data_IF_606134979492
#
_entry.id   IF_606134979492
#
_cell.length_a   1.000
_cell.length_b   1.000
_cell.length_c   1.000
_cell.angle_alpha   90.00
_cell.angle_beta   90.00
_cell.angle_gamma   90.00
#
_symmetry.space_group_name_H-M   'P 1'
#
loop_
_entity.id
_entity.type
_entity.pdbx_description
1 polymer ?
#
# COMPACT_ATOMS: atom_id res chain seq x y z
N UNK A 1 -5.99 14.58 -10.67
CA UNK A 1 -7.23 14.34 -11.53
C UNK A 1 -8.12 13.45 -10.63
N UNK A 2 -9.32 13.57 -10.46
CA UNK A 2 -10.64 12.82 -10.22
C UNK A 2 -11.60 11.81 -10.82
N UNK A 3 -11.75 10.57 -10.20
CA UNK A 3 -12.99 10.03 -10.38
C UNK A 3 -13.79 9.55 -9.24
N UNK A 4 -15.37 10.07 -9.89
CA UNK A 4 -16.27 9.35 -9.42
C UNK A 4 -16.42 8.18 -9.40
N UNK A 5 -16.30 7.47 -8.00
CA UNK A 5 -16.61 5.41 -8.29
C UNK A 5 -16.89 4.95 -6.60
N UNK A 6 -18.01 4.28 -7.03
CA UNK A 6 -18.58 3.66 -6.32
C UNK A 6 -19.54 4.82 -5.19
N UNK A 7 -19.20 5.19 -4.11
CA UNK A 7 -19.73 6.31 -3.32
C UNK A 7 -18.62 7.63 -2.96
N UNK A 8 -17.24 7.57 -3.79
CA UNK A 8 -16.41 8.42 -3.41
C UNK A 8 -16.09 8.85 -4.58
N UNK A 9 -15.44 10.33 -4.27
CA UNK A 9 -13.93 10.83 -5.29
C UNK A 9 -13.04 10.28 -4.95
N UNK A 10 -12.06 9.33 -5.90
CA UNK A 10 -10.95 9.19 -5.97
C UNK A 10 -10.00 10.12 -6.55
N UNK A 11 -8.91 10.82 -5.95
CA UNK A 11 -7.81 11.55 -6.62
C UNK A 11 -6.68 10.51 -6.87
N UNK A 12 -6.79 10.64 -8.55
CA UNK A 12 -5.17 10.04 -9.19
C UNK A 12 -4.40 10.65 -9.48
N UNK A 13 -3.21 10.42 -9.95
CA UNK A 13 -2.14 10.76 -11.72
C UNK A 13 -2.44 9.28 -12.06
N UNK A 14 -1.81 10.09 -13.18
CA UNK A 14 -1.00 9.38 -14.82
C UNK A 14 -0.32 9.83 -15.35
N UNK A 15 1.31 9.13 -15.26
CA UNK A 15 2.17 9.27 -15.91
C UNK A 15 2.21 8.12 -17.01
N UNK A 16 3.57 8.69 -17.33
CA UNK A 16 3.97 8.01 -18.52
C UNK A 16 3.58 8.20 -20.15
N UNK A 17 4.44 7.07 -20.75
CA UNK A 17 3.46 6.58 -21.90
C UNK A 17 2.34 6.28 -22.38
N UNK A 18 1.09 6.73 -23.24
CA UNK A 18 0.12 6.58 -23.48
C UNK A 18 -0.42 5.28 -24.23
N UNK A 19 0.88 4.42 -24.79
CA UNK A 19 0.16 3.29 -25.41
C UNK A 19 1.20 2.26 -24.33
N UNK A 20 2.42 2.55 -23.31
CA UNK A 20 2.85 1.41 -22.07
C UNK A 20 1.72 0.65 -21.57
N UNK A 21 1.94 -0.57 -20.87
CA UNK A 21 1.43 -1.36 -20.13
C UNK A 21 1.28 -0.64 -19.19
N UNK A 22 -0.10 -0.67 -17.99
CA UNK A 22 -0.36 0.48 -17.07
C UNK A 22 0.26 -0.71 -15.60
N UNK A 23 0.70 -0.14 -14.63
CA UNK A 23 1.57 0.16 -13.28
C UNK A 23 0.72 0.63 -12.66
N UNK A 24 -0.31 0.51 -11.72
CA UNK A 24 -1.39 0.71 -10.44
C UNK A 24 -0.38 0.98 -9.10
N UNK A 25 -0.24 2.00 -8.40
CA UNK A 25 0.50 2.25 -7.15
C UNK A 25 -0.66 2.42 -5.74
N UNK A 26 -0.56 1.64 -5.15
CA UNK A 26 -1.21 1.64 -3.92
C UNK A 26 -0.49 1.69 -2.48
N UNK A 27 -1.27 2.98 -1.98
CA UNK A 27 0.23 3.12 -1.15
C UNK A 27 -0.22 2.76 0.58
N UNK A 28 0.41 2.89 1.45
CA UNK A 28 0.17 2.36 2.90
C UNK A 28 -0.62 3.70 3.61
N UNK A 29 -1.42 2.89 4.74
CA UNK A 29 -2.18 3.71 5.86
C UNK A 29 -1.61 5.12 6.22
N UNK A 30 -2.43 5.94 6.20
CA UNK A 30 -1.82 7.35 6.36
C UNK A 30 -0.66 8.11 5.44
N UNK A 31 -0.64 7.71 4.37
CA UNK A 31 0.06 8.09 3.41
C UNK A 31 -0.73 8.13 2.12
N UNK A 32 0.24 9.12 1.69
CA UNK A 32 -0.82 9.75 -0.24
C UNK A 32 -0.23 8.74 -1.65
N UNK A 33 -0.75 8.95 -2.35
CA UNK A 33 0.25 8.58 -3.67
C UNK A 33 1.70 9.15 -4.08
N UNK A 34 1.76 10.13 -3.00
CA UNK A 34 2.88 10.59 -2.94
C UNK A 34 4.13 10.04 -2.82
N UNK A 35 3.79 9.00 -1.58
CA UNK A 35 4.51 7.37 -0.80
C UNK A 35 5.87 7.24 -2.42
N UNK A 36 5.06 7.22 -3.49
CA UNK A 36 5.20 6.31 -4.63
C UNK A 36 6.78 7.30 -5.70
N UNK A 37 6.92 8.61 -4.92
CA UNK A 37 7.51 9.27 -6.19
C UNK A 37 9.01 9.17 -5.98
N UNK A 38 9.44 8.36 -5.29
CA UNK A 38 11.03 7.55 -5.51
C UNK A 38 11.10 6.56 -6.63
N UNK A 39 10.21 5.86 -6.81
CA UNK A 39 9.51 4.76 -7.60
C UNK A 39 9.22 5.63 -9.37
N UNK A 40 9.24 6.54 -9.43
CA UNK A 40 8.35 7.23 -10.59
C UNK A 40 9.33 7.08 -11.50
N UNK A 41 10.95 7.88 -11.27
CA UNK A 41 12.02 7.81 -12.02
C UNK A 41 12.41 6.16 -12.87
N UNK A 42 12.16 5.16 -12.04
CA UNK A 42 12.55 3.90 -12.67
C UNK A 42 11.24 3.16 -13.25
N UNK A 43 10.33 3.50 -13.48
CA UNK A 43 8.70 2.89 -13.82
C UNK A 43 8.72 3.91 -15.46
N UNK A 44 8.71 5.21 -15.46
CA UNK A 44 7.88 5.87 -15.89
C UNK A 44 8.42 6.07 -17.43
N UNK A 45 9.44 5.38 -17.85
CA UNK A 45 10.11 5.30 -19.55
C UNK A 45 9.40 4.14 -19.84
N UNK A 46 9.33 2.98 -19.06
CA UNK A 46 8.53 2.00 -20.04
C UNK A 46 6.84 1.64 -19.72
N UNK A 47 6.63 2.21 -18.69
CA UNK A 47 5.13 1.75 -18.28
C UNK A 47 4.23 3.66 -18.07
N UNK A 48 2.77 3.05 -18.29
CA UNK A 48 2.20 4.02 -17.79
C UNK A 48 1.28 4.02 -16.67
N UNK A 49 2.05 4.48 -15.25
CA UNK A 49 1.90 4.99 -14.19
C UNK A 49 0.58 5.70 -13.24
N UNK A 50 -0.40 4.78 -13.21
CA UNK A 50 -1.50 5.24 -12.44
C UNK A 50 -1.35 5.43 -10.74
N UNK A 51 -1.48 6.02 -10.03
CA UNK A 51 -1.27 6.25 -8.77
C UNK A 51 -2.19 6.97 -7.96
N UNK A 52 -3.50 6.62 -7.25
CA UNK A 52 -4.33 6.99 -6.58
C UNK A 52 -3.94 7.41 -5.22
N UNK A 53 -4.79 8.21 -4.21
CA UNK A 53 -5.28 8.28 -3.19
C UNK A 53 -6.58 7.45 -2.52
N UNK A 54 -5.95 6.37 -1.44
CA UNK A 54 -7.05 5.86 -1.37
C UNK A 54 -8.09 5.96 -0.58
N UNK A 55 -9.18 5.85 -0.82
CA UNK A 55 -10.31 6.43 0.11
C UNK A 55 -10.67 6.48 1.36
N UNK A 56 -10.50 7.94 2.00
CA UNK A 56 -10.23 8.44 3.32
C UNK A 56 -8.56 9.10 3.49
N UNK A 57 -7.97 9.37 2.47
CA UNK A 57 -6.77 9.64 2.42
C UNK A 57 -6.62 10.49 0.89
N UNK A 58 -5.56 11.32 1.42
CA UNK A 58 -4.81 12.63 0.51
C UNK A 58 -5.96 13.41 0.04
N UNK A 59 -6.46 13.63 -0.94
CA UNK A 59 -6.73 14.58 -1.99
C UNK A 59 -8.60 13.63 -2.36
N UNK A 60 -8.48 12.08 -2.09
CA UNK A 60 -9.84 11.73 -1.90
C UNK A 60 -10.67 11.73 -0.74
N UNK A 61 -11.91 11.14 -1.50
CA UNK A 61 -12.89 11.52 -0.12
C UNK A 61 -13.32 10.52 0.83
N UNK A 62 -13.83 11.27 2.16
CA UNK A 62 -13.05 10.53 3.79
C UNK A 62 -14.54 10.54 4.48
N UNK A 63 -15.71 9.77 3.71
CA UNK A 63 -16.85 9.31 4.42
C UNK A 63 -16.41 9.15 5.76
N UNK A 64 -17.29 9.33 6.76
CA UNK A 64 -17.40 8.31 8.06
C UNK A 64 -17.70 7.00 7.52
N UNK A 65 -16.45 5.99 8.06
CA UNK A 65 -16.68 4.55 8.47
C UNK A 65 -17.72 3.76 8.88
N UNK A 66 -18.06 2.35 9.15
CA UNK A 66 -16.68 2.01 9.00
C UNK A 66 -16.01 1.18 7.14
N UNK A 67 -15.09 0.94 7.13
CA UNK A 67 -14.74 0.39 5.77
C UNK A 67 -14.65 -0.95 6.44
N UNK A 68 -13.92 -1.31 4.81
CA UNK A 68 -13.83 -3.04 4.79
C UNK A 68 -12.72 -2.76 4.17
N UNK A 69 -11.54 -4.19 3.61
CA UNK A 69 -10.51 -3.84 2.58
C UNK A 69 -11.45 -4.31 1.03
N UNK A 70 -12.86 -5.24 1.00
CA UNK A 70 -13.85 -5.25 -0.05
C UNK A 70 -14.25 -4.12 -0.47
N UNK A 71 -14.52 -3.10 0.52
CA UNK A 71 -14.57 -1.68 -0.27
C UNK A 71 -13.66 -1.06 -0.68
N UNK A 72 -12.22 -1.11 -0.02
CA UNK A 72 -11.37 -0.03 -0.62
C UNK A 72 -10.81 -0.85 -2.18
N UNK A 73 -11.09 -2.20 -2.35
CA UNK A 73 -10.64 -3.25 -3.63
C UNK A 73 -11.24 -2.86 -4.05
N UNK A 74 -13.06 -2.45 -4.20
CA UNK A 74 -14.13 -2.13 -4.95
C UNK A 74 -13.85 -0.86 -5.47
N UNK A 75 -13.02 -0.05 -4.74
CA UNK A 75 -12.86 0.96 -5.18
C UNK A 75 -11.77 1.14 -6.57
N UNK A 76 -10.90 0.64 -5.83
CA UNK A 76 -9.75 0.09 -7.32
C UNK A 76 -9.91 -0.21 -8.68
N UNK A 77 -10.89 -1.40 -8.49
CA UNK A 77 -11.63 -1.74 -9.71
C UNK A 77 -12.78 -1.08 -10.63
N UNK A 78 -13.14 -0.31 -9.60
CA UNK A 78 -13.96 1.06 -10.05
C UNK A 78 -13.29 2.00 -10.49
N UNK A 79 -11.97 2.29 -10.01
CA UNK A 79 -11.26 3.20 -10.97
C UNK A 79 -10.73 2.78 -12.06
N UNK A 80 -10.27 1.42 -11.75
CA UNK A 80 -9.45 1.11 -13.37
C UNK A 80 -10.82 0.83 -14.71
N UNK A 81 -12.24 0.27 -13.99
CA UNK A 81 -13.35 1.20 -15.27
C UNK A 81 -13.58 2.08 -15.15
N UNK A 82 -14.01 2.78 -14.68
CA UNK A 82 -13.75 4.26 -14.90
C UNK A 82 -12.34 5.34 -15.77
N UNK A 83 -11.31 4.35 -15.74
CA UNK A 83 -10.45 4.61 -16.72
C UNK A 83 -10.25 3.70 -18.16
N UNK A 84 -10.83 2.54 -18.14
CA UNK A 84 -11.19 1.45 -19.19
C UNK A 84 -9.62 0.90 -19.04
N UNK A 85 -9.15 0.84 -17.88
CA UNK A 85 -7.71 0.11 -17.78
C UNK A 85 -8.35 -1.74 -17.70
N UNK A 86 -8.03 -2.23 -18.75
CA UNK A 86 -8.54 -3.47 -18.76
C UNK A 86 -7.64 -4.59 -17.51
N UNK A 87 -6.41 -4.60 -17.83
CA UNK A 87 -4.97 -5.02 -16.59
C UNK A 87 -4.68 -4.24 -16.56
N UNK A 88 -3.48 -4.12 -15.73
CA UNK A 88 -2.70 -3.95 -14.68
C UNK A 88 -1.35 -4.85 -14.05
N UNK A 89 -0.43 -4.03 -14.10
CA UNK A 89 0.49 -4.38 -12.91
C UNK A 89 -0.14 -4.19 -11.83
N UNK A 90 -0.01 -4.55 -10.48
CA UNK A 90 -0.41 -3.80 -9.62
C UNK A 90 0.86 -3.96 -8.63
N UNK A 91 0.82 -2.81 -7.60
CA UNK A 91 2.08 -2.24 -6.70
C UNK A 91 1.30 -1.75 -5.35
N UNK A 92 1.45 -2.63 -4.46
CA UNK A 92 0.85 -2.66 -2.81
C UNK A 92 1.70 -2.89 -1.85
N UNK A 93 1.85 -1.69 -1.16
CA UNK A 93 2.29 -1.89 -0.13
C UNK A 93 1.39 -1.82 1.35
N UNK A 94 1.89 -2.41 2.32
CA UNK A 94 1.23 -2.53 3.51
C UNK A 94 -0.34 -2.29 3.62
N UNK A 95 -1.37 -1.32 3.76
CA UNK A 95 -2.42 -1.14 3.70
C UNK A 95 -2.98 -2.07 1.79
N UNK A 96 -2.37 -1.32 0.95
CA UNK A 96 -2.50 -1.23 -0.76
C UNK A 96 -1.75 -2.71 -0.78
N UNK A 97 -1.04 -3.60 -0.08
CA UNK A 97 -0.30 -5.07 -0.08
C UNK A 97 -1.57 -5.89 0.12
N UNK A 98 -2.50 -5.48 1.33
CA UNK A 98 -3.70 -6.36 1.36
C UNK A 98 -4.88 -5.98 0.45
N UNK A 99 -5.08 -4.60 0.19
CA UNK A 99 -6.07 -4.49 -1.41
C UNK A 99 -5.57 -5.69 -2.22
N UNK A 100 -4.13 -5.55 -2.28
CA UNK A 100 -3.19 -6.66 -3.91
C UNK A 100 -3.49 -8.29 -4.08
N UNK A 101 -3.97 -8.70 -2.44
CA UNK A 101 -4.30 -9.81 -2.30
C UNK A 101 -5.37 -10.18 -2.21
N UNK A 102 -6.32 -9.31 -1.88
CA UNK A 102 -7.68 -9.03 -2.50
C UNK A 102 -7.88 -9.27 -4.07
N UNK A 103 -7.26 -8.05 -5.11
CA UNK A 103 -7.76 -8.05 -6.76
C UNK A 103 -6.98 -9.61 -6.94
N UNK A 104 -6.09 -10.46 -6.49
CA UNK A 104 -5.32 -11.70 -6.69
C UNK A 104 -6.38 -12.90 -6.57
N UNK A 105 -7.12 -12.58 -5.60
CA UNK A 105 -8.07 -13.73 -5.20
C UNK A 105 -9.20 -13.39 -5.69
N UNK A 106 -10.22 -12.30 -6.17
CA UNK A 106 -11.15 -12.27 -6.86
C UNK A 106 -11.41 -11.31 -8.14
N UNK A 107 -10.23 -10.91 -8.38
CA UNK A 107 -9.96 -10.20 -10.06
C UNK A 107 -8.70 -10.50 -10.25
N UNK A 108 -8.45 -11.79 -10.18
CA UNK A 108 -7.14 -12.37 -11.22
C UNK A 108 -6.79 -12.25 -12.56
N UNK A 109 -7.97 -12.00 -13.32
CA UNK A 109 -8.23 -11.53 -14.68
C UNK A 109 -7.47 -9.92 -15.11
N UNK A 110 -7.94 -8.91 -13.86
CA UNK A 110 -7.29 -6.95 -13.98
C UNK A 110 -6.15 -7.22 -14.02
N UNK A 111 -5.19 -8.33 -13.22
CA UNK A 111 -3.52 -8.30 -12.71
C UNK A 111 -2.60 -8.86 -14.01
N UNK A 112 -1.85 -8.65 -14.43
CA UNK A 112 -1.17 -8.84 -15.45
C UNK A 112 0.39 -9.61 -14.61
N UNK A 113 0.68 -8.58 -13.09
CA UNK A 113 1.78 -9.14 -12.26
C UNK A 113 1.77 -8.40 -11.20
N UNK A 114 1.60 -8.70 -9.76
CA UNK A 114 1.58 -8.28 -8.77
C UNK A 114 2.80 -8.10 -8.18
N UNK A 115 2.96 -7.04 -7.18
CA UNK A 115 4.21 -6.76 -5.94
C UNK A 115 3.48 -6.67 -4.79
N UNK A 116 3.21 -7.62 -4.02
CA UNK A 116 2.97 -7.28 -2.50
C UNK A 116 4.39 -6.64 -1.25
N UNK A 117 4.32 -5.62 -1.40
CA UNK A 117 5.46 -4.85 -0.38
C UNK A 117 4.99 -4.66 1.08
N UNK A 118 5.98 -5.03 2.31
CA UNK A 118 6.25 -4.58 3.80
C UNK A 118 4.16 -4.93 3.72
N UNK A 119 3.98 -6.07 3.94
CA UNK A 119 2.22 -6.44 4.26
C UNK A 119 2.32 -7.70 4.73
N UNK A 120 0.87 -8.12 4.87
CA UNK A 120 0.63 -9.83 5.74
C UNK A 120 -0.52 -10.19 5.09
N UNK A 121 -0.85 -11.18 5.36
CA UNK A 121 -1.69 -12.05 4.68
C UNK A 121 -3.20 -11.82 5.87
N UNK A 122 -2.69 -11.29 6.80
CA UNK A 122 -3.63 -11.40 8.03
C UNK A 122 -3.14 -10.64 9.07
N UNK A 123 -3.81 -9.68 10.03
CA UNK A 123 -4.33 -8.98 11.53
C UNK A 123 -4.15 -9.77 12.22
N UNK A 124 -3.19 -10.12 13.10
CA UNK A 124 -3.73 -11.18 14.30
C UNK A 124 -4.67 -10.68 15.41
N UNK A 125 -5.91 -11.93 15.97
CA UNK A 125 -6.61 -10.78 16.79
C UNK A 125 -6.39 -10.72 18.19
N UNK A 126 -5.12 -10.96 18.74
CA UNK A 126 -4.23 -10.53 19.73
C UNK A 126 -3.79 -8.78 19.63
N UNK A 127 -4.14 -8.06 18.34
CA UNK A 127 -3.06 -7.09 18.07
C UNK A 127 -4.76 -5.88 17.48
N UNK A 128 -5.88 -6.52 18.27
CA UNK A 128 -7.10 -5.56 18.28
C UNK A 128 -6.69 -4.99 19.19
N UNK A 129 -6.42 -4.87 20.30
CA UNK A 129 -6.43 -4.13 21.39
C UNK A 129 -5.37 -2.85 21.06
N UNK A 130 -4.42 -2.74 20.51
CA UNK A 130 -3.79 -1.50 19.50
C UNK A 130 -4.06 -0.84 18.09
N UNK A 131 -4.95 -1.69 18.21
CA UNK A 131 -6.10 -0.68 16.70
C UNK A 131 -6.99 0.04 16.97
N UNK A 132 -7.73 -0.75 18.53
CA UNK A 132 -8.60 0.37 18.90
C UNK A 132 -7.79 1.35 19.99
N UNK A 133 -6.56 1.38 20.50
CA UNK A 133 -5.97 2.48 21.18
C UNK A 133 -5.24 3.42 20.22
N UNK A 134 -4.90 3.15 18.81
CA UNK A 134 -4.99 3.98 17.56
C UNK A 134 -5.85 4.82 17.36
N UNK A 135 -7.35 4.05 17.15
CA UNK A 135 -8.46 4.99 17.17
C UNK A 135 -8.62 5.85 18.13
N UNK A 136 -8.80 5.11 19.22
CA UNK A 136 -9.26 6.13 20.54
C UNK A 136 -8.52 7.43 20.23
N UNK A 137 -6.74 7.61 20.19
CA UNK A 137 -5.80 7.87 20.28
C UNK A 137 -6.29 9.37 19.22
N UNK A 138 -6.43 8.98 17.83
CA UNK A 138 -6.80 10.23 16.59
C UNK A 138 -8.29 10.60 17.28
N UNK A 139 -9.05 9.93 17.20
CA UNK A 139 -10.44 10.71 17.59
C UNK A 139 -10.69 11.65 18.58
N UNK A 140 -9.24 11.35 19.46
CA UNK A 140 -9.75 12.46 21.08
C UNK A 140 -8.07 13.88 20.38
N UNK A 141 -7.37 13.22 20.01
CA UNK A 141 -6.19 13.97 20.32
C UNK A 141 -5.84 14.45 18.84
N UNK A 142 -5.84 13.44 17.63
CA UNK A 142 -6.29 13.87 16.10
C UNK A 142 -4.77 13.26 15.53
N UNK A 143 -4.52 13.33 14.43
CA UNK A 143 -3.19 12.43 13.79
C UNK A 143 -2.02 13.06 14.07
N UNK A 144 -2.00 13.94 14.63
CA UNK A 144 -0.52 14.63 15.30
C UNK A 144 0.08 13.52 16.72
N UNK A 145 -1.18 12.92 17.11
CA UNK A 145 -0.52 11.72 18.51
C UNK A 145 0.49 11.20 18.26
N UNK A 146 0.03 10.48 16.46
CA UNK A 146 0.59 9.26 16.28
C UNK A 146 1.83 9.59 15.03
N UNK A 147 1.74 10.87 15.22
CA UNK A 147 2.86 11.05 14.15
C UNK A 147 4.72 10.62 14.10
N UNK A 148 4.76 11.18 15.25
CA UNK A 148 6.18 10.68 15.39
C UNK A 148 6.28 9.21 15.78
N UNK A 149 5.99 8.13 16.33
CA UNK A 149 5.62 6.67 16.91
C UNK A 149 5.42 5.95 15.54
N UNK A 150 4.29 6.83 14.52
CA UNK A 150 4.44 5.98 13.34
C UNK A 150 5.57 5.90 11.87
N UNK A 151 6.27 7.04 12.00
CA UNK A 151 7.70 7.49 11.61
C UNK A 151 8.48 6.65 12.08
N UNK A 152 8.78 6.22 13.44
CA UNK A 152 9.81 5.20 14.27
C UNK A 152 9.61 4.26 13.58
N UNK A 153 8.33 3.53 13.36
CA UNK A 153 7.72 2.17 12.87
C UNK A 153 8.19 2.33 11.31
N UNK A 154 8.05 3.39 10.89
CA UNK A 154 8.53 3.32 9.54
C UNK A 154 9.77 3.26 8.68
N UNK A 155 10.50 3.79 9.37
CA UNK A 155 11.64 4.05 9.10
C UNK A 155 12.35 4.22 10.34
N UNK A 156 13.96 3.72 10.33
CA UNK A 156 15.48 4.10 11.14
C UNK A 156 15.57 5.15 11.75
N UNK A 157 15.87 5.63 13.05
CA UNK A 157 16.62 6.64 13.35
C UNK A 157 17.56 7.08 12.49
N UNK A 158 18.28 6.30 11.22
CA UNK A 158 19.59 6.91 11.04
C UNK A 158 18.84 7.57 9.58
N UNK A 159 17.98 6.85 8.59
CA UNK A 159 17.33 7.37 7.78
C UNK A 159 17.26 8.74 7.99
N UNK A 160 15.98 8.53 9.04
CA UNK A 160 15.27 10.12 9.25
C UNK A 160 16.09 11.26 10.16
N UNK A 161 17.90 10.99 10.16
CA UNK A 161 18.74 11.84 10.37
C UNK A 161 19.54 12.31 9.38
N UNK A 162 19.36 11.45 8.04
CA UNK A 162 20.22 11.82 6.84
C UNK A 162 18.89 12.08 6.06
N UNK A 163 17.61 12.01 6.24
CA UNK A 163 16.53 12.17 5.12
C UNK A 163 15.47 12.97 5.59
N UNK A 164 15.87 14.38 6.05
CA UNK A 164 14.98 15.20 6.75
C UNK A 164 13.80 15.52 5.90
N UNK A 165 14.05 15.97 4.83
CA UNK A 165 13.23 16.13 3.81
C UNK A 165 12.04 15.37 3.38
N UNK A 166 12.77 13.66 2.57
CA UNK A 166 11.91 12.66 3.04
C UNK A 166 10.72 12.58 4.09
N UNK A 167 11.10 12.46 5.58
CA UNK A 167 10.97 12.16 6.50
C UNK A 167 9.89 13.53 7.09
N UNK A 168 10.10 14.74 6.68
CA UNK A 168 9.18 16.01 6.62
C UNK A 168 7.77 15.96 5.76
N UNK A 169 8.06 15.30 4.43
CA UNK A 169 7.04 14.72 3.83
C UNK A 169 6.05 14.06 3.98
N UNK A 170 6.66 12.54 4.63
CA UNK A 170 6.07 11.60 5.03
C UNK A 170 5.10 11.79 7.01
N UNK A 171 5.89 12.86 7.35
CA UNK A 171 5.10 13.56 8.41
C UNK A 171 3.56 14.22 7.92
N UNK A 172 4.15 14.92 6.98
CA UNK A 172 3.01 16.10 6.28
C UNK A 172 1.72 15.04 6.24
N UNK A 173 1.97 13.59 4.79
CA UNK A 173 1.06 12.80 4.68
C UNK A 173 0.35 12.50 6.15
N UNK A 174 0.90 11.92 7.07
CA UNK A 174 0.35 11.52 8.41
C UNK A 174 -0.54 12.61 8.95
N UNK A 175 -0.05 13.60 9.02
CA UNK A 175 -0.74 14.76 9.81
C UNK A 175 -1.76 15.14 9.17
N UNK A 176 -2.20 15.34 7.58
CA UNK A 176 -3.24 15.72 7.08
C UNK A 176 -4.03 14.67 6.36
N UNK A 177 -3.93 13.49 7.22
CA UNK A 177 -5.09 12.43 6.74
C UNK A 177 -6.23 12.48 7.38
N UNK A 178 -7.24 12.76 6.77
CA UNK A 178 -8.55 12.72 7.61
C UNK A 178 -8.96 11.51 8.44
N UNK A 179 -9.06 12.29 9.96
CA UNK A 179 -9.39 11.09 11.14
C UNK A 179 -10.20 10.12 10.62
N UNK A 180 -11.66 10.74 10.24
CA UNK A 180 -12.64 9.56 9.60
C UNK A 180 -11.88 8.31 8.68
N UNK A 181 -11.03 9.35 7.69
CA UNK A 181 -10.76 8.28 6.87
C UNK A 181 -9.56 7.17 7.56
N UNK A 182 -8.54 7.60 8.30
CA UNK A 182 -7.56 7.07 8.77
C UNK A 182 -8.74 6.27 10.15
N UNK A 183 -9.77 5.99 10.74
CA UNK A 183 -10.26 5.37 11.56
C UNK A 183 -10.74 4.42 10.62
N UNK A 184 -11.42 4.52 9.46
CA UNK A 184 -12.23 3.43 8.60
C UNK A 184 -11.32 2.91 8.25
N UNK A 185 -10.05 2.84 7.76
CA UNK A 185 -9.26 2.34 7.66
C UNK A 185 -8.39 1.53 8.29
N UNK A 186 -8.48 2.02 9.61
CA UNK A 186 -7.54 0.81 11.28
C UNK A 186 -9.05 0.18 11.13
N UNK A 187 -10.02 0.26 10.64
CA UNK A 187 -11.13 -0.96 10.85
C UNK A 187 -11.05 -2.29 10.30
N UNK A 188 -10.88 -1.55 8.67
CA UNK A 188 -10.46 -2.16 7.94
C UNK A 188 -9.54 -3.59 7.96
N UNK A 189 -8.16 -2.95 8.26
CA UNK A 189 -6.85 -3.78 8.45
C UNK A 189 -7.06 -4.72 9.77
N UNK A 190 -8.01 -4.03 10.74
CA UNK A 190 -7.65 -4.85 12.19
C UNK A 190 -8.88 -5.98 11.99
N UNK A 191 -9.49 -5.98 10.90
CA UNK A 191 -10.45 -7.43 10.52
C UNK A 191 -9.91 -8.14 9.26
N UNK A 192 -8.80 -7.86 8.82
CA UNK A 192 -8.44 -8.26 7.31
C UNK A 192 -7.98 -9.59 8.05
N UNK A 193 -8.38 -10.85 7.29
CA UNK A 193 -7.53 -11.95 7.29
C UNK A 193 -8.41 -12.60 6.26
N UNK A 194 -6.89 -13.02 5.25
CA UNK A 194 -6.68 -13.76 3.86
C UNK A 194 -6.33 -15.44 3.90
N UNK A 195 -5.34 -15.85 5.37
CA UNK A 195 -4.66 -16.09 5.33
C UNK A 195 -4.78 -17.39 5.22
N UNK A 196 -6.08 -18.42 4.47
CA UNK A 196 -6.48 -19.62 3.80
C UNK A 196 -6.65 -19.22 2.92
N UNK A 197 -6.49 -18.26 1.70
CA UNK A 197 -7.92 -18.39 0.87
C UNK A 197 -7.16 -17.32 -0.55
N UNK A 198 -5.84 -17.32 -0.09
CA UNK A 198 -4.76 -16.71 -1.57
C UNK A 198 -5.11 -17.67 -2.34
N UNK A 199 -5.05 -17.93 -4.18
CA UNK A 199 -5.25 -18.34 -4.99
C UNK A 199 -3.66 -19.14 -5.07
N UNK A 200 -3.49 -20.55 -5.09
CA UNK A 200 -2.55 -21.48 -5.91
C UNK A 200 -2.43 -20.66 -6.73
N UNK A 201 -1.45 -19.55 -7.52
CA UNK A 201 -1.22 -18.61 -8.46
C UNK A 201 -1.77 -19.16 -9.99
N UNK A 202 -2.39 -18.19 -10.60
CA UNK A 202 -1.81 -17.83 -11.87
C UNK A 202 -1.27 -16.28 -12.65
N UNK A 203 -1.36 -15.45 -11.46
CA UNK A 203 -0.39 -13.86 -11.18
C UNK A 203 0.62 -14.57 -10.72
N UNK A 204 2.06 -14.25 -11.68
CA UNK A 204 2.87 -14.02 -11.49
C UNK A 204 3.40 -12.61 -9.95
N UNK A 205 3.79 -13.27 -8.80
CA UNK A 205 4.34 -12.36 -7.87
C UNK A 205 5.44 -12.73 -7.17
N UNK A 206 5.38 -11.21 -7.26
CA UNK A 206 6.75 -10.41 -6.31
C UNK A 206 6.65 -10.65 -5.25
N UNK A 207 7.52 -10.53 -3.85
CA UNK A 207 7.12 -10.02 -2.35
C UNK A 207 8.27 -9.19 -1.96
N UNK A 208 7.99 -8.10 -1.03
CA UNK A 208 9.07 -7.13 -0.82
C UNK A 208 9.06 -7.06 0.59
N UNK A 209 9.87 -7.36 1.51
CA UNK A 209 9.60 -6.49 2.58
C UNK A 209 11.18 -6.29 3.36
N UNK A 210 10.80 -5.38 4.49
CA UNK A 210 12.23 -4.75 5.07
C UNK A 210 12.38 -5.78 6.04
N UNK A 211 13.92 -5.75 6.12
CA UNK A 211 14.47 -6.75 7.05
C UNK A 211 13.81 -6.52 8.49
N UNK A 212 13.83 -5.41 8.92
CA UNK A 212 13.70 -4.78 10.83
C UNK A 212 11.93 -4.36 10.45
N UNK A 213 11.31 -4.99 9.39
CA UNK A 213 10.02 -4.24 9.92
C UNK A 213 8.82 -5.43 10.97
N UNK A 214 8.96 -4.38 11.85
CA UNK A 214 8.21 -5.36 13.27
C UNK A 214 6.88 -4.70 12.96
N UNK A 215 6.51 -4.64 12.12
CA UNK A 215 4.72 -3.84 11.65
C UNK A 215 3.86 -5.12 11.08
N UNK A 216 4.82 -5.46 9.83
CA UNK A 216 4.59 -7.02 9.26
C UNK A 216 6.17 -7.55 9.14
N UNK A 217 6.53 -8.45 10.00
CA UNK A 217 7.87 -8.82 10.06
C UNK A 217 7.87 -10.19 8.95
N UNK A 218 9.10 -10.18 8.60
CA UNK A 218 9.71 -11.49 7.32
C UNK A 218 9.03 -12.47 7.38
N UNK A 219 8.53 -13.16 8.41
CA UNK A 219 7.42 -14.10 9.03
C UNK A 219 6.27 -14.14 8.49
N UNK A 220 5.80 -12.77 8.22
CA UNK A 220 3.99 -12.34 7.53
C UNK A 220 4.47 -12.81 5.86
N UNK A 221 5.44 -11.86 5.44
CA UNK A 221 6.35 -12.19 3.88
C UNK A 221 6.05 -13.64 3.33
N UNK A 222 6.51 -14.85 4.37
CA UNK A 222 7.22 -15.96 4.09
C UNK A 222 5.65 -16.81 3.70
N UNK A 223 5.16 -16.53 5.60
CA UNK A 223 3.51 -16.60 5.06
C UNK A 223 2.94 -16.55 3.84
N UNK A 224 2.78 -15.62 3.36
CA UNK A 224 2.29 -14.89 2.31
C UNK A 224 2.82 -15.84 1.19
N UNK A 225 4.19 -16.11 0.61
CA UNK A 225 4.45 -16.52 -0.19
C UNK A 225 4.62 -18.17 -0.17
N UNK A 226 4.25 -18.77 0.66
CA UNK A 226 3.72 -20.05 1.16
C UNK A 226 2.16 -20.26 0.67
N UNK A 227 1.31 -19.34 0.25
CA UNK A 227 -0.29 -19.50 -0.32
C UNK A 227 0.32 -19.27 -1.81
N UNK A 228 1.13 -18.62 -2.42
CA UNK A 228 0.95 -18.13 -3.56
C UNK A 228 2.23 -18.67 -4.59
N UNK A 229 2.21 -20.07 -5.16
CA UNK A 229 3.00 -20.95 -5.27
C UNK A 229 3.47 -20.10 -6.40
N UNK A 230 5.29 -20.46 -6.37
CA UNK A 230 6.16 -19.80 -7.76
C UNK A 230 6.33 -18.12 -7.57
N UNK A 231 5.20 -17.41 -6.50
CA UNK A 231 5.55 -16.02 -5.88
C UNK A 231 7.44 -16.40 -5.62
N UNK A 232 7.99 -14.91 -5.70
CA UNK A 232 9.34 -14.39 -5.41
C UNK A 232 9.41 -14.05 -3.81
N UNK A 233 10.28 -14.05 -2.92
CA UNK A 233 10.33 -12.91 -1.99
C UNK A 233 11.76 -12.51 -1.77
N UNK A 234 11.70 -11.20 -1.73
CA UNK A 234 13.06 -9.88 -1.86
C UNK A 234 13.08 -9.84 -0.25
N UNK A 235 13.80 -9.98 0.64
CA UNK A 235 13.76 -9.61 2.06
C UNK A 235 14.53 -7.90 1.49
N UNK A 236 14.61 -6.96 1.90
CA UNK A 236 15.56 -5.97 1.94
C UNK A 236 16.37 -5.20 3.15
N UNK A 237 17.84 -5.53 3.00
CA UNK A 237 18.37 -5.43 4.38
C UNK A 237 18.67 -4.49 5.09
N UNK A 238 18.36 -3.91 6.55
CA UNK A 238 18.24 -3.03 7.59
C UNK A 238 16.89 -2.24 7.28
N UNK A 239 16.36 -2.19 6.44
CA UNK A 239 14.97 -1.57 5.94
C UNK A 239 13.76 -1.87 7.08
N UNK A 240 13.35 -0.80 7.45
CA UNK A 240 11.83 -1.05 8.05
C UNK A 240 10.43 -0.80 7.40
N UNK A 241 9.47 -0.45 7.73
CA UNK A 241 8.06 -0.74 7.74
C UNK A 241 7.77 0.15 5.95
N UNK A 242 8.64 1.25 5.37
CA UNK A 242 8.38 1.64 4.53
C UNK A 242 9.87 1.32 3.74
N UNK A 243 10.21 0.29 2.81
CA UNK A 243 11.46 -0.28 2.00
C UNK A 243 11.71 0.06 0.97
N UNK A 244 10.22 0.34 0.32
CA UNK A 244 10.32 1.59 -1.04
C UNK A 244 11.14 2.92 -0.86
N UNK A 245 11.06 3.70 0.45
CA UNK A 245 11.79 4.77 0.74
C UNK A 245 12.90 4.39 1.14
N UNK A 246 13.40 3.72 2.39
CA UNK A 246 14.40 3.33 3.17
C UNK A 246 15.63 2.76 2.22
N UNK A 247 15.00 1.83 1.31
CA UNK A 247 15.86 0.96 0.23
C UNK A 247 15.44 1.43 -1.35
N UNK A 248 15.19 2.77 -1.43
CA UNK A 248 14.58 2.96 -2.73
C UNK A 248 15.46 2.77 -4.06
N UNK A 249 16.69 2.35 -3.88
CA UNK A 249 17.70 2.25 -5.27
C UNK A 249 17.57 0.67 -4.99
N UNK A 250 18.12 0.19 -3.77
CA UNK A 250 17.38 -1.37 -4.33
C UNK A 250 15.97 -1.88 -4.49
N UNK A 251 15.25 -1.73 -3.95
CA UNK A 251 13.83 -1.60 -4.42
C UNK A 251 13.20 -1.27 -5.74
N UNK A 252 13.64 -0.51 -6.58
CA UNK A 252 13.67 -0.03 -7.54
C UNK A 252 14.26 -1.13 -8.65
N UNK A 253 15.11 -1.66 -8.39
CA UNK A 253 15.93 -2.28 -9.33
C UNK A 253 15.34 -3.52 -9.37
N UNK A 254 14.92 -4.26 -8.13
CA UNK A 254 14.35 -5.48 -7.75
C UNK A 254 12.54 -5.37 -8.39
N UNK A 255 12.16 -4.34 -8.35
CA UNK A 255 10.94 -3.94 -8.88
C UNK A 255 10.87 -4.41 -10.86
N UNK A 256 12.05 -3.00 -11.09
CA UNK A 256 12.21 -3.13 -12.35
C UNK A 256 12.61 -4.88 -13.19
N UNK A 257 12.82 -4.91 -12.58
CA UNK A 257 14.03 -6.42 -13.01
C UNK A 257 12.29 -7.62 -12.71
N UNK A 258 11.55 -7.55 -12.10
CA UNK A 258 10.29 -8.27 -11.68
C UNK A 258 9.52 -8.05 -13.04
N UNK A 259 9.04 -6.22 -13.23
CA UNK A 259 8.10 -5.98 -14.07
C UNK A 259 8.38 -6.26 -15.43
N UNK A 260 9.85 -6.72 -16.05
CA UNK A 260 10.26 -6.62 -17.25
C UNK A 260 10.07 -8.40 -17.15
#
# INVERSE_FOLDING_TARGET
MQARVNDVVINYEIEGPGDAPFVTLSHSLATTLELWDLQLPALRGEYRILRFDTRGHGSSSAPPGPYTMEMLTADVIGLLDHLAIRTTHFIGISMGGMIGQLLVRRYPDRLEKLVLCDTSGRVPPEAAPIWEERIRTVETEGMKALAEQTLERWLSAEFRRNQPEITGRLRKMILLTPVPGYVGCCRAISAFDVSHELPKAATPTLIITGEKDESTPVSAAEAIQRQIEGSELVVMPGALHLSNVEAAELFNRKLVSFLA
#
